data_IF_744262555106
#
_entry.id   IF_744262555106
#
_cell.length_a   1.000
_cell.length_b   1.000
_cell.length_c   1.000
_cell.angle_alpha   90.00
_cell.angle_beta   90.00
_cell.angle_gamma   90.00
#
_symmetry.space_group_name_H-M   'P 1'
#
loop_
_entity.id
_entity.type
_entity.pdbx_description
1 polymer ?
#
# COMPACT_ATOMS: atom_id res chain seq x y z
N UNK A 1 -59.12 27.28 53.76
CA UNK A 1 -58.07 27.84 53.82
C UNK A 1 -57.10 26.28 53.72
N UNK A 2 -56.41 25.83 52.72
CA UNK A 2 -54.58 25.41 52.33
C UNK A 2 -54.98 24.27 50.83
N UNK A 3 -54.00 25.30 50.48
CA UNK A 3 -54.34 24.86 48.91
C UNK A 3 -53.06 23.57 48.95
N UNK A 4 -52.97 22.65 47.42
CA UNK A 4 -51.21 22.48 46.97
C UNK A 4 -51.49 21.14 47.16
N UNK A 5 -50.63 20.34 46.88
CA UNK A 5 -50.25 20.40 45.37
C UNK A 5 -50.55 19.08 44.58
N UNK A 6 -50.65 19.62 42.75
CA UNK A 6 -50.36 18.76 41.75
C UNK A 6 -48.85 17.90 41.76
N UNK A 7 -48.86 17.10 41.68
CA UNK A 7 -47.64 16.57 41.47
C UNK A 7 -47.62 16.23 39.61
N UNK A 8 -46.98 17.35 38.67
CA UNK A 8 -46.76 17.37 37.86
C UNK A 8 -46.04 16.33 37.20
N UNK A 9 -46.24 15.18 36.54
CA UNK A 9 -45.29 14.06 35.95
C UNK A 9 -44.23 14.78 35.02
N UNK A 10 -43.21 15.00 35.06
CA UNK A 10 -42.41 15.29 34.36
C UNK A 10 -40.87 15.00 34.30
N UNK A 11 -40.20 13.33 34.45
CA UNK A 11 -39.25 12.96 34.19
C UNK A 11 -39.11 12.20 32.80
N UNK A 12 -39.83 12.26 31.68
CA UNK A 12 -39.75 11.88 30.41
C UNK A 12 -39.75 12.56 29.02
N UNK A 13 -39.35 13.94 29.58
CA UNK A 13 -39.23 14.96 28.31
C UNK A 13 -37.22 15.17 27.81
N UNK A 14 -36.44 15.30 28.62
CA UNK A 14 -35.13 16.34 28.56
C UNK A 14 -34.37 15.15 27.83
N UNK A 15 -34.51 13.45 28.04
CA UNK A 15 -33.77 12.91 27.31
C UNK A 15 -33.52 12.69 25.86
N UNK A 16 -34.75 12.74 25.25
CA UNK A 16 -35.48 12.74 23.90
C UNK A 16 -34.94 13.67 23.24
N UNK A 17 -35.27 15.16 23.46
CA UNK A 17 -34.53 16.36 22.96
C UNK A 17 -33.02 16.26 22.48
N UNK A 18 -32.11 16.30 23.50
CA UNK A 18 -30.72 15.94 23.50
C UNK A 18 -30.41 14.85 22.83
N UNK A 19 -31.22 13.49 22.41
CA UNK A 19 -30.67 12.76 21.38
C UNK A 19 -31.42 13.34 19.73
N UNK A 20 -32.27 13.70 20.06
CA UNK A 20 -32.81 13.89 18.36
C UNK A 20 -31.81 15.89 18.02
N UNK A 21 -31.28 16.55 18.94
CA UNK A 21 -30.17 17.61 18.45
C UNK A 21 -29.21 16.79 18.56
N UNK A 22 -28.48 15.75 18.88
CA UNK A 22 -27.14 14.93 18.15
C UNK A 22 -27.40 14.28 17.06
N UNK A 23 -28.50 13.55 16.45
CA UNK A 23 -29.07 13.30 15.34
C UNK A 23 -29.33 13.92 14.13
N UNK A 24 -29.70 15.26 14.39
CA UNK A 24 -29.88 16.30 13.60
C UNK A 24 -27.85 17.01 13.45
N UNK A 25 -27.32 17.47 14.46
CA UNK A 25 -25.87 17.18 14.06
C UNK A 25 -25.28 16.34 13.41
N UNK A 26 -25.27 15.07 13.59
CA UNK A 26 -24.58 14.00 13.25
C UNK A 26 -25.15 14.05 11.20
N UNK A 27 -26.53 14.54 10.90
CA UNK A 27 -26.57 14.46 10.02
C UNK A 27 -25.98 15.36 9.04
N UNK A 28 -25.98 16.98 9.94
CA UNK A 28 -25.04 18.28 9.11
C UNK A 28 -23.95 17.66 9.14
N UNK A 29 -23.03 16.95 10.35
CA UNK A 29 -21.66 16.94 9.59
C UNK A 29 -20.98 16.00 8.62
N UNK A 30 -22.49 15.12 8.32
CA UNK A 30 -22.29 13.84 6.94
C UNK A 30 -22.51 15.39 5.82
N UNK A 31 -23.40 16.30 5.66
CA UNK A 31 -23.57 16.93 4.82
C UNK A 31 -22.59 18.17 4.64
N UNK A 32 -21.63 18.59 5.41
CA UNK A 32 -20.75 19.81 5.39
C UNK A 32 -19.34 19.26 5.49
N UNK A 33 -18.98 17.65 5.37
CA UNK A 33 -17.49 17.43 5.91
C UNK A 33 -17.77 15.97 4.74
N UNK A 34 -17.45 16.29 3.80
CA UNK A 34 -17.10 14.89 2.54
C UNK A 34 -16.12 13.93 2.98
N UNK A 35 -15.25 13.99 3.76
CA UNK A 35 -14.90 12.75 4.31
C UNK A 35 -15.48 12.12 5.83
N UNK A 36 -16.54 12.54 6.17
CA UNK A 36 -17.55 11.44 6.96
C UNK A 36 -18.57 10.45 6.19
N UNK A 37 -18.80 10.98 4.75
CA UNK A 37 -19.28 10.36 3.85
C UNK A 37 -18.86 9.73 3.64
N UNK A 38 -17.20 9.72 2.99
CA UNK A 38 -16.36 8.49 2.41
C UNK A 38 -16.07 7.67 3.56
N UNK A 39 -15.92 7.93 4.87
CA UNK A 39 -15.73 7.07 6.13
C UNK A 39 -16.72 6.13 6.08
N UNK A 40 -18.07 6.65 5.72
CA UNK A 40 -19.51 5.76 6.11
C UNK A 40 -20.00 5.17 5.10
N UNK A 41 -18.87 5.43 3.44
CA UNK A 41 -19.43 4.52 2.44
C UNK A 41 -18.67 3.43 2.72
N UNK A 42 -16.73 3.83 2.88
CA UNK A 42 -15.49 2.96 2.56
C UNK A 42 -15.24 1.68 3.88
N UNK A 43 -15.62 1.89 4.88
CA UNK A 43 -16.02 1.41 6.13
C UNK A 43 -17.02 0.28 6.74
N UNK A 44 -18.20 0.99 5.94
CA UNK A 44 -19.62 0.13 6.40
C UNK A 44 -19.57 -1.04 5.55
N UNK A 45 -20.06 -2.25 5.75
CA UNK A 45 -21.28 -2.63 5.55
C UNK A 45 -22.47 -2.68 6.80
N UNK A 46 -23.23 -2.65 6.74
CA UNK A 46 -24.67 -2.20 8.14
C UNK A 46 -24.38 -4.10 8.51
N UNK A 47 -24.12 -4.14 10.05
CA UNK A 47 -24.97 -4.58 11.10
C UNK A 47 -24.36 -4.54 12.63
N UNK A 48 -25.34 -3.74 13.55
CA UNK A 48 -25.30 -3.73 15.17
C UNK A 48 -24.08 -3.49 15.73
N UNK A 49 -24.03 -2.19 15.73
CA UNK A 49 -24.51 -1.67 16.80
C UNK A 49 -25.60 -0.29 16.72
N UNK A 50 -26.31 -0.75 16.39
CA UNK A 50 -28.04 0.00 16.71
C UNK A 50 -28.51 -0.42 17.98
N UNK A 51 -28.18 0.68 18.75
CA UNK A 51 -29.13 1.02 19.74
C UNK A 51 -28.93 2.35 20.94
N UNK A 52 -27.13 1.75 21.03
CA UNK A 52 -26.74 2.72 22.80
C UNK A 52 -26.01 3.89 22.18
N UNK A 53 -25.24 3.69 20.77
CA UNK A 53 -24.34 4.88 21.07
C UNK A 53 -24.56 6.17 20.31
N UNK A 54 -23.57 7.17 20.96
CA UNK A 54 -24.16 8.75 20.62
C UNK A 54 -23.79 8.78 18.92
N UNK A 55 -25.05 9.38 18.02
CA UNK A 55 -24.83 9.60 17.11
C UNK A 55 -22.98 9.99 16.78
N UNK A 56 -22.50 11.26 17.39
CA UNK A 56 -21.47 12.03 17.31
C UNK A 56 -20.08 10.95 17.24
N UNK A 57 -20.25 9.93 18.35
CA UNK A 57 -19.25 9.31 18.82
C UNK A 57 -19.24 7.96 17.37
N UNK A 58 -19.63 8.00 16.90
CA UNK A 58 -19.90 7.02 15.43
C UNK A 58 -19.63 7.17 14.94
N UNK A 59 -19.53 8.93 14.40
CA UNK A 59 -18.58 9.51 13.28
C UNK A 59 -17.15 9.46 13.69
N UNK A 60 -17.00 9.81 14.88
CA UNK A 60 -15.37 10.14 15.20
C UNK A 60 -14.99 7.98 15.35
N UNK A 61 -15.61 6.99 15.73
CA UNK A 61 -14.99 6.05 15.19
C UNK A 61 -14.91 5.57 13.88
N UNK A 62 -15.82 5.73 13.10
CA UNK A 62 -15.88 5.77 11.65
C UNK A 62 -14.78 6.29 10.83
N UNK A 63 -14.38 7.69 11.16
CA UNK A 63 -13.07 8.62 10.56
C UNK A 63 -11.89 8.04 11.03
N UNK A 64 -11.71 7.62 12.34
CA UNK A 64 -11.00 7.01 13.28
C UNK A 64 -10.45 5.65 12.71
N UNK A 65 -11.47 4.69 11.88
CA UNK A 65 -11.74 3.71 11.26
C UNK A 65 -10.77 3.68 10.13
N UNK A 66 -11.53 4.93 9.23
CA UNK A 66 -11.03 5.43 7.72
C UNK A 66 -9.63 5.39 7.85
N UNK A 67 -9.46 6.30 9.15
CA UNK A 67 -7.41 6.58 8.89
C UNK A 67 -6.83 5.53 9.18
N UNK A 68 -6.91 4.46 10.01
CA UNK A 68 -6.55 3.54 10.19
C UNK A 68 -6.19 2.88 8.78
N UNK A 69 -7.14 2.61 8.08
CA UNK A 69 -7.22 1.63 6.93
C UNK A 69 -6.57 2.26 5.90
N UNK A 70 -6.85 3.62 5.54
CA UNK A 70 -5.63 4.27 4.90
C UNK A 70 -4.46 4.58 5.20
N UNK A 71 -3.94 4.22 6.39
CA UNK A 71 -2.23 4.52 6.76
C UNK A 71 -2.11 2.55 6.62
N UNK A 72 -2.86 1.90 7.30
CA UNK A 72 -2.52 0.65 6.71
C UNK A 72 -2.33 0.58 5.64
N UNK A 73 -2.97 0.84 4.39
CA UNK A 73 -2.74 0.79 2.69
C UNK A 73 -1.55 1.41 2.45
N UNK A 74 -1.67 2.63 3.05
CA UNK A 74 -0.09 3.26 2.62
C UNK A 74 1.36 3.30 3.23
N UNK A 75 1.10 2.03 4.15
CA UNK A 75 2.17 1.54 4.72
C UNK A 75 2.54 -0.20 3.81
N UNK A 76 1.37 -0.88 3.83
CA UNK A 76 1.53 -2.02 2.59
C UNK A 76 2.19 -1.57 0.87
N UNK A 77 1.70 -0.46 0.43
CA UNK A 77 2.58 0.25 -0.56
C UNK A 77 3.88 0.74 -0.39
N UNK A 78 3.95 1.04 1.07
CA UNK A 78 5.31 1.34 0.56
C UNK A 78 6.21 0.59 1.11
N UNK A 79 6.16 -0.65 1.89
CA UNK A 79 6.62 -2.13 1.84
C UNK A 79 7.29 -2.73 0.24
N UNK A 80 5.40 -2.26 -0.38
CA UNK A 80 5.63 -3.23 -1.69
C UNK A 80 7.01 -2.44 -2.72
N UNK A 81 6.87 -0.93 -2.56
CA UNK A 81 7.95 -0.42 -3.50
C UNK A 81 8.90 -0.69 -2.69
N UNK A 82 9.87 -0.70 -1.47
CA UNK A 82 10.90 -0.70 -0.94
C UNK A 82 11.60 -2.48 -1.47
N UNK A 83 10.57 -3.52 -1.27
CA UNK A 83 11.01 -5.00 -1.61
C UNK A 83 11.13 -4.72 -2.84
N UNK A 84 10.65 -3.99 -4.24
CA UNK A 84 10.84 -4.36 -5.34
C UNK A 84 11.63 -3.45 -5.80
N UNK A 85 12.50 -1.96 -5.03
CA UNK A 85 13.25 -1.43 -5.64
C UNK A 85 14.60 -1.93 -5.25
N UNK A 86 15.07 -2.75 -4.16
CA UNK A 86 15.54 -3.56 -3.19
C UNK A 86 16.20 -5.06 -3.76
N UNK A 87 14.90 -5.36 -4.56
CA UNK A 87 15.12 -6.26 -5.55
C UNK A 87 15.83 -6.08 -6.75
N UNK A 88 15.09 -5.19 -7.41
CA UNK A 88 15.96 -4.71 -8.91
C UNK A 88 17.66 -4.14 -8.59
N UNK A 89 17.68 -3.31 -7.55
CA UNK A 89 19.03 -3.36 -7.61
C UNK A 89 20.25 -3.83 -7.21
N UNK A 90 19.89 -5.60 -6.16
CA UNK A 90 20.55 -6.04 -6.06
C UNK A 90 20.13 -7.54 -7.19
N UNK A 91 19.61 -7.37 -8.08
CA UNK A 91 19.42 -8.48 -9.29
C UNK A 91 20.59 -7.73 -10.08
N UNK A 92 20.47 -6.18 -10.39
CA UNK A 92 21.43 -5.45 -11.26
C UNK A 92 22.73 -5.56 -10.61
N UNK A 93 23.27 -5.73 -9.60
CA UNK A 93 24.90 -6.14 -8.70
C UNK A 93 25.02 -7.55 -8.95
N UNK A 94 24.08 -8.44 -8.65
CA UNK A 94 24.25 -9.76 -9.10
C UNK A 94 24.88 -10.07 -10.10
N UNK A 95 24.17 -9.17 -11.24
CA UNK A 95 24.16 -9.79 -12.64
C UNK A 95 25.45 -8.85 -12.63
N UNK A 96 25.99 -8.20 -12.65
CA UNK A 96 26.96 -7.41 -12.97
C UNK A 96 28.24 -8.28 -12.23
N UNK A 97 28.38 -9.24 -11.33
CA UNK A 97 28.99 -10.02 -10.95
C UNK A 97 28.89 -11.57 -12.04
N UNK A 98 27.74 -11.92 -12.40
CA UNK A 98 27.74 -12.67 -12.95
C UNK A 98 28.26 -12.36 -14.22
N UNK A 99 28.53 -11.31 -14.84
CA UNK A 99 29.10 -10.77 -15.85
C UNK A 99 30.57 -10.87 -15.81
N UNK A 100 30.88 -10.42 -14.94
CA UNK A 100 32.37 -10.22 -14.44
C UNK A 100 32.80 -11.21 -14.70
N UNK A 101 32.26 -12.05 -14.33
CA UNK A 101 33.45 -14.01 -13.94
C UNK A 101 33.15 -14.61 -15.44
N UNK A 102 32.23 -13.96 -16.14
CA UNK A 102 31.99 -14.81 -17.36
C UNK A 102 32.99 -14.21 -19.01
N UNK A 103 32.90 -13.07 -18.69
CA UNK A 103 33.72 -12.09 -19.66
C UNK A 103 35.10 -12.15 -20.00
N UNK A 104 35.83 -12.60 -18.69
CA UNK A 104 36.65 -13.09 -18.99
C UNK A 104 37.62 -14.84 -19.98
N UNK A 105 36.57 -15.46 -20.05
CA UNK A 105 36.30 -16.73 -20.90
C UNK A 105 35.54 -16.05 -22.42
N UNK A 106 35.68 -14.98 -22.37
CA UNK A 106 34.81 -14.60 -24.09
C UNK A 106 36.27 -14.17 -24.71
N UNK A 107 35.46 -13.20 -25.89
CA UNK A 107 36.70 -12.16 -26.51
C UNK A 107 35.22 -11.22 -27.60
N UNK A 108 35.66 -10.03 -27.40
CA UNK A 108 34.78 -9.24 -28.28
C UNK A 108 34.92 -9.39 -29.49
N UNK A 109 35.92 -9.82 -29.98
CA UNK A 109 36.28 -9.97 -31.65
C UNK A 109 35.76 -11.57 -31.98
N UNK A 110 35.92 -12.55 -31.10
CA UNK A 110 35.45 -13.39 -31.76
C UNK A 110 34.32 -13.91 -30.81
N UNK A 111 33.05 -13.90 -32.01
CA UNK A 111 31.62 -14.60 -31.51
C UNK A 111 32.18 -16.41 -30.94
N UNK A 112 33.03 -17.01 -31.36
CA UNK A 112 33.29 -18.13 -31.91
C UNK A 112 33.65 -18.63 -30.31
N UNK A 113 34.72 -17.91 -29.83
CA UNK A 113 35.28 -18.37 -28.28
C UNK A 113 33.77 -18.01 -27.09
N UNK A 114 33.85 -18.92 -26.31
CA UNK A 114 32.51 -19.12 -25.62
C UNK A 114 33.51 -19.89 -23.93
N UNK A 115 32.17 -19.23 -23.29
CA UNK A 115 32.27 -19.29 -22.29
C UNK A 115 31.27 -20.16 -21.07
N UNK A 116 31.34 -21.36 -19.84
CA UNK A 116 30.46 -21.37 -18.95
C UNK A 116 30.37 -20.35 -18.28
N UNK A 117 29.18 -20.72 -17.36
CA UNK A 117 29.02 -19.80 -15.86
C UNK A 117 30.11 -20.55 -14.88
N UNK A 118 31.13 -19.54 -14.40
CA UNK A 118 31.75 -20.21 -12.80
C UNK A 118 30.49 -20.64 -12.17
N UNK A 119 31.35 -21.80 -10.88
CA UNK A 119 30.58 -21.88 -10.22
C UNK A 119 29.88 -20.78 -9.09
N UNK A 120 30.62 -19.54 -8.85
CA UNK A 120 30.21 -18.71 -8.37
C UNK A 120 29.01 -17.61 -9.28
N UNK A 121 29.11 -17.63 -10.43
CA UNK A 121 28.21 -17.12 -11.69
C UNK A 121 27.08 -17.66 -11.46
N UNK A 122 26.87 -18.98 -10.70
CA UNK A 122 25.44 -20.36 -10.76
C UNK A 122 25.46 -19.93 -9.44
N UNK A 123 25.65 -19.73 -8.62
CA UNK A 123 24.98 -19.45 -7.12
C UNK A 123 24.52 -17.84 -7.33
N UNK A 124 25.19 -16.93 -8.06
CA UNK A 124 24.35 -15.74 -8.09
C UNK A 124 23.17 -15.40 -9.14
N UNK A 125 23.60 -16.48 -10.24
CA UNK A 125 21.72 -16.89 -10.91
C UNK A 125 20.78 -17.52 -10.20
N UNK A 126 21.30 -18.10 -8.87
CA UNK A 126 20.04 -19.10 -7.94
C UNK A 126 19.39 -18.02 -6.98
N UNK A 127 20.01 -17.06 -7.35
CA UNK A 127 20.08 -16.03 -6.01
C UNK A 127 18.70 -14.92 -6.87
N UNK A 128 19.11 -14.30 -8.29
CA UNK A 128 18.61 -13.74 -8.81
C UNK A 128 17.05 -14.45 -9.52
N UNK A 129 17.43 -15.76 -9.54
CA UNK A 129 16.04 -16.75 -9.94
C UNK A 129 15.24 -16.51 -8.81
N UNK A 130 15.81 -16.70 -6.80
CA UNK A 130 14.90 -16.32 -6.23
C UNK A 130 14.27 -15.21 -5.46
N UNK A 131 14.94 -13.74 -5.91
CA UNK A 131 14.63 -12.55 -6.22
C UNK A 131 13.52 -12.31 -6.93
N UNK A 132 13.09 -13.08 -8.14
CA UNK A 132 11.93 -12.77 -9.42
C UNK A 132 11.29 -13.38 -8.48
N UNK A 133 11.52 -14.38 -8.11
CA UNK A 133 10.17 -15.53 -7.64
C UNK A 133 9.74 -15.37 -6.52
N UNK A 134 10.33 -14.41 -5.29
CA UNK A 134 10.05 -14.20 -3.89
C UNK A 134 9.99 -12.93 -3.75
N UNK A 135 10.67 -11.84 -4.46
CA UNK A 135 10.27 -10.83 -4.19
C UNK A 135 9.50 -9.89 -4.99
N UNK A 136 10.08 -9.89 -6.26
CA UNK A 136 8.95 -9.83 -7.62
C UNK A 136 7.38 -10.38 -7.95
N UNK A 137 7.79 -11.67 -7.26
CA UNK A 137 5.87 -12.64 -7.46
C UNK A 137 5.78 -12.68 -8.54
N UNK A 138 7.50 -12.88 -9.20
CA UNK A 138 7.32 -13.55 -10.67
C UNK A 138 7.95 -14.77 -11.21
N UNK A 139 7.06 -15.80 -11.09
CA UNK A 139 6.51 -17.13 -11.50
C UNK A 139 8.07 -18.02 -12.37
N UNK A 140 8.06 -16.69 -13.19
CA UNK A 140 9.06 -17.27 -14.53
C UNK A 140 10.40 -17.23 -13.72
N UNK A 141 10.38 -16.55 -12.61
CA UNK A 141 12.07 -16.25 -12.21
C UNK A 141 13.15 -15.86 -13.06
N UNK A 142 14.63 -16.66 -13.48
CA UNK A 142 15.30 -15.76 -14.10
C UNK A 142 15.18 -16.32 -15.80
N UNK A 143 13.77 -16.92 -16.20
CA UNK A 143 13.46 -17.09 -17.19
C UNK A 143 13.43 -15.62 -18.11
N UNK A 144 12.53 -15.17 -17.26
CA UNK A 144 11.98 -13.83 -17.51
C UNK A 144 13.04 -12.60 -18.21
N UNK A 145 14.48 -12.87 -17.72
CA UNK A 145 15.32 -12.57 -18.24
C UNK A 145 16.44 -13.53 -19.33
N UNK A 146 16.57 -14.49 -19.25
CA UNK A 146 17.65 -15.67 -20.01
C UNK A 146 16.60 -16.08 -20.92
N UNK A 147 15.23 -16.40 -20.85
CA UNK A 147 14.51 -17.31 -22.22
C UNK A 147 14.16 -18.63 -21.34
N UNK A 148 15.33 -18.95 -20.50
CA UNK A 148 15.17 -20.60 -19.77
C UNK A 148 15.33 -20.83 -18.73
N UNK A 149 14.77 -22.16 -17.90
CA UNK A 149 14.42 -22.31 -16.60
C UNK A 149 16.13 -22.20 -16.46
N UNK A 150 16.40 -22.25 -14.73
CA UNK A 150 17.48 -21.86 -13.96
C UNK A 150 18.49 -22.78 -14.45
N UNK A 151 17.69 -24.32 -14.49
CA UNK A 151 18.89 -25.26 -14.47
C UNK A 151 19.51 -25.45 -16.08
N UNK A 152 18.57 -24.75 -17.35
CA UNK A 152 19.46 -24.61 -18.32
C UNK A 152 20.10 -23.52 -18.47
N UNK A 153 19.78 -22.07 -17.92
CA UNK A 153 20.45 -21.23 -17.70
C UNK A 153 21.53 -21.40 -16.99
N UNK A 154 21.96 -22.08 -16.25
CA UNK A 154 23.15 -22.81 -15.32
C UNK A 154 23.81 -23.14 -16.25
N UNK A 155 23.22 -24.21 -17.01
CA UNK A 155 24.07 -25.23 -18.41
C UNK A 155 24.57 -24.49 -19.73
N UNK A 156 23.99 -22.85 -19.74
CA UNK A 156 24.43 -22.26 -20.90
C UNK A 156 26.16 -21.89 -21.56
N UNK A 157 26.34 -21.92 -22.63
CA UNK A 157 27.70 -21.36 -22.89
C UNK A 157 27.82 -20.61 -23.27
N UNK A 158 28.19 -19.18 -23.26
CA UNK A 158 27.68 -17.36 -24.09
C UNK A 158 28.67 -17.45 -24.50
N UNK A 159 28.96 -16.44 -25.71
CA UNK A 159 29.96 -15.83 -26.44
C UNK A 159 29.26 -14.08 -25.85
N UNK A 160 30.43 -13.16 -26.29
CA UNK A 160 30.70 -12.26 -25.77
C UNK A 160 29.04 -11.58 -26.05
N UNK A 161 29.07 -11.43 -27.36
CA UNK A 161 27.60 -11.20 -27.81
C UNK A 161 25.81 -11.46 -27.40
N UNK A 162 25.70 -12.94 -26.94
CA UNK A 162 25.27 -13.53 -25.67
C UNK A 162 25.37 -12.67 -24.65
N UNK A 163 26.40 -12.78 -23.70
CA UNK A 163 26.46 -12.14 -22.74
C UNK A 163 25.51 -10.34 -22.75
N UNK A 164 26.08 -9.43 -23.88
CA UNK A 164 25.29 -8.36 -24.67
C UNK A 164 23.80 -8.51 -24.52
N UNK A 165 23.53 -9.52 -24.92
CA UNK A 165 22.12 -9.86 -25.13
C UNK A 165 21.64 -10.12 -23.72
N UNK A 166 21.94 -10.91 -22.70
CA UNK A 166 21.73 -11.18 -21.56
C UNK A 166 21.54 -9.72 -20.69
N UNK A 167 22.84 -8.81 -21.28
CA UNK A 167 23.02 -7.94 -20.33
C UNK A 167 21.63 -6.54 -20.76
N UNK A 168 21.37 -6.68 -21.76
CA UNK A 168 20.19 -5.88 -22.25
C UNK A 168 18.94 -6.05 -21.68
N UNK A 169 18.90 -7.56 -22.01
CA UNK A 169 17.70 -8.29 -21.33
C UNK A 169 17.48 -8.16 -19.46
N UNK A 170 18.42 -7.72 -18.97
CA UNK A 170 18.55 -7.62 -17.38
C UNK A 170 18.05 -6.18 -17.06
N UNK A 171 18.08 -5.19 -18.40
CA UNK A 171 17.74 -4.10 -18.02
C UNK A 171 16.90 -3.80 -18.35
N UNK A 172 15.94 -4.08 -19.80
CA UNK A 172 14.56 -4.16 -19.66
C UNK A 172 14.06 -4.34 -18.99
N UNK A 173 14.16 -5.57 -18.26
CA UNK A 173 13.09 -6.68 -17.22
C UNK A 173 13.13 -5.29 -15.99
N UNK A 174 14.28 -4.96 -15.69
CA UNK A 174 14.36 -4.14 -14.67
C UNK A 174 13.33 -2.34 -14.89
N UNK A 175 13.66 -2.02 -16.11
CA UNK A 175 13.64 -0.84 -16.18
C UNK A 175 11.68 -1.04 -16.49
N UNK A 176 11.25 -3.02 -16.91
CA UNK A 176 9.57 -2.88 -16.55
C UNK A 176 9.34 -2.64 -15.14
N UNK A 177 9.99 -3.03 -14.47
CA UNK A 177 9.59 -3.28 -12.81
C UNK A 177 9.90 -1.73 -12.04
N UNK A 178 10.75 -1.10 -12.91
CA UNK A 178 10.90 0.39 -12.12
C UNK A 178 9.74 1.50 -12.73
N UNK A 179 9.12 0.54 -13.86
CA UNK A 179 7.75 1.69 -14.25
C UNK A 179 6.29 1.38 -13.44
N UNK A 180 6.44 -0.03 -12.72
CA UNK A 180 5.29 -0.64 -11.83
C UNK A 180 5.82 0.19 -10.60
N UNK A 181 7.13 0.54 -9.93
CA UNK A 181 7.41 1.28 -8.96
C UNK A 181 6.82 2.12 -8.78
N UNK A 182 7.43 3.18 -10.38
CA UNK A 182 6.64 4.61 -10.25
C UNK A 182 5.32 4.69 -10.14
N UNK A 183 4.53 3.77 -10.93
CA UNK A 183 3.46 3.91 -10.76
C UNK A 183 2.76 3.65 -8.95
N UNK A 184 3.49 2.80 -8.60
CA UNK A 184 3.01 2.51 -6.78
C UNK A 184 3.50 3.86 -6.36
N UNK A 185 4.58 4.32 -6.75
CA UNK A 185 5.10 5.26 -6.04
C UNK A 185 4.07 6.68 -5.95
N UNK A 186 2.99 7.11 -6.84
CA UNK A 186 2.32 7.61 -7.51
C UNK A 186 0.95 7.58 -6.70
N UNK A 187 0.90 6.69 -6.64
CA UNK A 187 -0.51 6.07 -5.80
C UNK A 187 -0.28 6.26 -4.43
N UNK A 188 0.94 5.92 -4.05
CA UNK A 188 1.35 6.18 -2.54
C UNK A 188 1.37 7.80 -1.92
N UNK A 189 1.95 8.66 -3.04
CA UNK A 189 1.93 9.83 -2.35
C UNK A 189 0.48 10.56 -2.86
N UNK A 190 -0.76 9.58 -3.60
CA UNK A 190 -2.15 10.48 -3.59
C UNK A 190 -2.40 9.83 -2.41
N UNK A 191 -2.45 8.88 -1.47
CA UNK A 191 -2.55 8.39 -0.79
C UNK A 191 -2.52 8.86 0.56
N UNK A 192 -0.86 9.40 0.67
CA UNK A 192 -1.00 10.22 1.42
C UNK A 192 -1.33 11.49 1.89
N UNK A 193 -1.60 12.22 0.26
CA UNK A 193 -1.99 13.65 0.23
C UNK A 193 -3.86 13.17 1.39
N UNK A 194 -4.35 12.50 0.65
CA UNK A 194 -5.39 12.33 1.17
C UNK A 194 -5.47 12.08 2.23
N UNK A 195 -4.93 11.18 2.87
CA UNK A 195 -4.66 10.91 4.49
C UNK A 195 -4.47 12.46 5.12
N UNK A 196 -3.52 12.98 4.35
CA UNK A 196 -3.13 14.56 4.86
C UNK A 196 -4.19 15.42 4.80
N UNK A 197 -5.25 15.72 3.89
CA UNK A 197 -6.62 16.37 4.01
C UNK A 197 -7.48 15.77 4.93
N UNK A 198 -7.77 14.25 4.73
CA UNK A 198 -8.86 13.75 5.95
C UNK A 198 -8.47 14.08 7.21
N UNK A 199 -7.22 14.23 7.44
CA UNK A 199 -6.70 14.55 9.04
C UNK A 199 -6.91 15.95 9.40
N UNK A 200 -6.65 16.63 8.46
CA UNK A 200 -7.09 18.08 8.59
C UNK A 200 -8.99 18.27 8.75
N UNK A 201 -9.34 17.75 7.68
CA UNK A 201 -11.08 18.15 7.47
C UNK A 201 -11.82 17.18 9.04
N UNK A 202 -11.17 15.74 9.69
CA UNK A 202 -11.45 15.33 10.79
C UNK A 202 -11.08 15.92 12.17
N UNK A 203 -9.97 16.53 12.07
CA UNK A 203 -9.96 17.81 13.52
C UNK A 203 -10.72 19.00 13.50
N UNK A 204 -11.31 19.10 12.22
CA UNK A 204 -12.40 20.49 12.54
C UNK A 204 -13.67 19.61 12.52
N UNK A 205 -13.99 18.41 12.02
CA UNK A 205 -15.04 17.72 12.30
C UNK A 205 -15.28 17.38 14.21
N UNK A 206 -13.69 17.12 14.74
CA UNK A 206 -14.16 17.00 16.30
C UNK A 206 -13.98 18.36 17.04
N UNK A 207 -13.19 19.69 16.31
CA UNK A 207 -13.39 20.73 16.80
C UNK A 207 -15.22 20.98 16.79
N UNK A 208 -15.86 21.00 16.17
CA UNK A 208 -17.55 20.94 16.00
C UNK A 208 -18.26 19.94 16.94
N UNK A 209 -17.98 18.82 16.75
CA UNK A 209 -18.49 17.74 17.80
C UNK A 209 -18.24 18.16 19.28
N UNK A 210 -17.13 18.62 19.91
CA UNK A 210 -16.45 19.11 20.60
C UNK A 210 -17.32 20.09 21.70
N UNK A 211 -17.75 21.80 20.77
CA UNK A 211 -18.09 22.40 20.49
C UNK A 211 -19.85 22.35 20.86
N UNK A 212 -20.34 21.27 20.20
CA UNK A 212 -21.56 20.62 20.07
C UNK A 212 -22.05 20.04 21.61
N UNK A 213 -21.24 19.43 21.91
CA UNK A 213 -21.13 18.71 23.56
C UNK A 213 -20.59 19.34 24.27
N UNK A 214 -20.09 20.57 24.39
CA UNK A 214 -20.46 21.80 25.51
C UNK A 214 -21.62 22.53 25.36
N UNK A 215 -22.21 22.75 24.11
CA UNK A 215 -23.58 23.66 24.37
C UNK A 215 -24.85 22.82 24.67
N UNK A 216 -24.76 21.53 24.79
CA UNK A 216 -25.65 20.74 25.61
C UNK A 216 -25.82 20.51 27.11
#
# INVERSE_FOLDING_TARGET
MIMQNMTVNSAYGASNLASTDRQSAAQQLAEQFPIVKKAQEEVAPMQTRQASKDPLDLIDELLSKYLGEQTNRAEGMADNIKVRSDAIAEISRLWGLVMQDTMGGTDPNDNKKKASFSQDAKNNLDKIDRLIKENLKDERGIEAITGKNIDQTKGMTVNYTDLQSLDATVTAFNDTIQVDIDTEQQRFKNVMTEISSAQEEIRDVRQVIVRLSQAS
#
